data_IF_075961124851
#
_entry.id   IF_075961124851
#
_cell.length_a   1.000
_cell.length_b   1.000
_cell.length_c   1.000
_cell.angle_alpha   90.00
_cell.angle_beta   90.00
_cell.angle_gamma   90.00
#
_symmetry.space_group_name_H-M   'P 1'
#
loop_
_entity.id
_entity.type
_entity.pdbx_description
1 polymer ?
#
# COMPACT_ATOMS: atom_id res chain seq x y z
N UNK A 1 -28.71 12.24 -22.63
CA UNK A 1 -27.91 11.28 -21.84
C UNK A 1 -27.92 11.99 -20.42
N UNK A 2 -26.72 13.51 -19.96
CA UNK A 2 -27.04 14.07 -18.67
C UNK A 2 -28.54 14.36 -17.93
N UNK A 3 -29.54 14.43 -18.91
CA UNK A 3 -30.85 15.27 -17.99
C UNK A 3 -31.63 13.80 -17.50
N UNK A 4 -31.13 12.62 -17.86
CA UNK A 4 -32.31 11.15 -17.57
C UNK A 4 -31.25 10.63 -16.28
N UNK A 5 -29.92 10.97 -15.93
CA UNK A 5 -28.97 10.28 -14.59
C UNK A 5 -29.10 11.02 -13.54
N UNK A 6 -29.82 12.50 -13.65
CA UNK A 6 -29.95 13.50 -12.87
C UNK A 6 -31.08 13.44 -12.32
N UNK A 7 -32.06 13.36 -12.99
CA UNK A 7 -33.59 12.60 -12.77
C UNK A 7 -33.67 11.15 -11.51
N UNK A 8 -33.15 10.53 -12.42
CA UNK A 8 -32.87 9.09 -11.06
C UNK A 8 -31.98 8.58 -9.84
N UNK A 9 -30.95 9.85 -9.86
CA UNK A 9 -30.43 10.74 -8.72
C UNK A 9 -31.44 11.13 -8.17
N UNK A 10 -32.34 12.09 -8.29
CA UNK A 10 -32.87 12.75 -7.46
C UNK A 10 -34.39 12.02 -7.23
N UNK A 11 -35.00 11.63 -7.97
CA UNK A 11 -35.93 10.40 -7.68
C UNK A 11 -35.26 8.95 -6.53
N UNK A 12 -34.16 8.81 -6.58
CA UNK A 12 -33.73 7.80 -5.60
C UNK A 12 -33.14 8.59 -4.43
N UNK A 13 -32.74 9.89 -4.38
CA UNK A 13 -32.67 10.62 -3.14
C UNK A 13 -34.12 10.94 -2.05
N UNK A 14 -35.54 11.29 -3.54
CA UNK A 14 -36.37 11.64 -2.49
C UNK A 14 -36.82 10.57 -1.88
N UNK A 15 -36.90 9.63 -2.51
CA UNK A 15 -37.83 8.13 -2.01
C UNK A 15 -36.82 7.07 -1.09
N UNK A 16 -35.72 7.59 -1.30
CA UNK A 16 -34.57 7.15 0.02
C UNK A 16 -34.92 7.93 1.62
N UNK A 17 -35.03 9.45 0.97
CA UNK A 17 -35.56 10.29 2.18
C UNK A 17 -36.82 9.46 3.09
N UNK A 18 -37.39 9.38 1.97
CA UNK A 18 -38.98 9.15 2.94
C UNK A 18 -38.69 7.38 3.47
N UNK A 19 -38.03 7.27 3.30
CA UNK A 19 -37.72 5.98 4.04
C UNK A 19 -36.92 5.91 5.26
N UNK A 20 -36.24 7.02 5.56
CA UNK A 20 -35.45 7.77 6.62
C UNK A 20 -34.39 7.29 6.25
N UNK A 21 -33.48 7.00 5.49
CA UNK A 21 -32.65 7.02 4.79
C UNK A 21 -31.65 8.35 4.78
N UNK A 22 -29.94 8.72 5.17
CA UNK A 22 -29.21 9.93 5.23
C UNK A 22 -28.17 9.47 3.51
N UNK A 23 -27.73 10.43 3.27
CA UNK A 23 -26.83 10.71 2.21
C UNK A 23 -25.50 11.37 2.81
N UNK A 24 -24.73 10.38 2.10
CA UNK A 24 -23.35 11.36 2.21
C UNK A 24 -22.57 11.05 1.03
N UNK A 25 -22.21 11.98 -0.14
CA UNK A 25 -21.55 12.12 -1.55
C UNK A 25 -22.71 11.22 -2.34
N UNK A 26 -23.61 11.26 -2.88
CA UNK A 26 -24.82 10.51 -3.13
C UNK A 26 -25.41 9.50 -3.07
N UNK A 27 -24.37 8.74 -1.86
CA UNK A 27 -24.85 7.35 -1.54
C UNK A 27 -26.12 7.15 -0.21
N UNK A 28 -26.71 6.82 -0.71
CA UNK A 28 -28.04 6.45 0.76
C UNK A 28 -27.26 5.94 1.70
N UNK A 29 -28.00 5.63 3.13
CA UNK A 29 -27.69 4.83 4.06
C UNK A 29 -28.22 4.84 5.19
N UNK A 30 -28.32 3.95 6.01
CA UNK A 30 -29.18 3.94 7.26
C UNK A 30 -27.86 3.25 8.42
N UNK A 31 -27.84 3.94 9.71
CA UNK A 31 -26.75 3.97 11.05
C UNK A 31 -27.87 3.13 11.96
N UNK A 32 -27.61 2.29 12.35
CA UNK A 32 -28.39 1.74 13.69
C UNK A 32 -26.86 1.41 14.54
N UNK A 33 -27.15 1.00 16.04
CA UNK A 33 -26.35 0.86 16.99
C UNK A 33 -25.01 0.18 16.49
N UNK A 34 -25.22 -1.08 15.90
CA UNK A 34 -24.14 -1.65 15.38
C UNK A 34 -23.49 -1.71 14.00
N UNK A 35 -24.60 -1.51 13.07
CA UNK A 35 -24.18 -1.31 11.90
C UNK A 35 -23.92 0.01 10.96
N UNK A 36 -23.45 0.31 9.74
CA UNK A 36 -23.42 0.90 8.94
C UNK A 36 -24.28 0.11 7.20
N UNK A 37 -25.55 0.52 7.15
CA UNK A 37 -25.84 -0.29 5.66
C UNK A 37 -25.80 1.22 4.32
N UNK A 38 -25.33 0.60 3.20
CA UNK A 38 -25.58 1.52 2.29
C UNK A 38 -26.30 0.85 1.21
N UNK A 39 -26.78 1.45 0.31
CA UNK A 39 -27.45 1.28 -0.71
C UNK A 39 -26.22 2.11 -1.78
N UNK A 40 -25.74 1.33 -3.02
CA UNK A 40 -24.43 1.87 -4.13
C UNK A 40 -25.59 1.39 -5.07
N UNK A 41 -25.82 2.41 -5.72
CA UNK A 41 -26.51 2.12 -7.20
C UNK A 41 -25.86 2.91 -8.71
N UNK A 42 -25.84 2.06 -9.91
CA UNK A 42 -25.42 2.72 -10.84
C UNK A 42 -26.43 2.21 -11.91
N UNK A 43 -26.66 3.43 -12.69
CA UNK A 43 -27.23 3.75 -13.96
C UNK A 43 -26.21 3.48 -15.09
N UNK A 44 -26.32 2.26 -16.05
CA UNK A 44 -26.02 2.01 -17.22
C UNK A 44 -27.07 2.35 -18.29
N UNK A 45 -26.49 3.38 -19.13
CA UNK A 45 -27.09 3.82 -20.43
C UNK A 45 -26.74 2.24 -21.32
N UNK A 46 -28.19 2.07 -21.53
CA UNK A 46 -27.77 1.57 -23.19
C UNK A 46 -27.46 1.49 -23.83
N UNK A 47 -26.38 0.15 -24.82
CA UNK A 47 -25.49 0.09 -25.32
C UNK A 47 -25.84 0.03 -27.09
N UNK A 48 -25.55 0.09 -28.01
CA UNK A 48 -26.06 0.43 -29.43
C UNK A 48 -26.83 -0.48 -29.51
N UNK A 49 -27.11 -1.52 -28.81
CA UNK A 49 -28.10 -2.77 -29.29
C UNK A 49 -29.55 -2.47 -29.05
N UNK A 50 -29.65 -1.51 -28.77
CA UNK A 50 -31.35 -1.62 -28.45
C UNK A 50 -31.64 -1.88 -27.03
N UNK A 51 -30.63 -2.43 -26.12
CA UNK A 51 -31.61 -2.96 -24.58
C UNK A 51 -31.70 -1.69 -23.74
N UNK A 52 -32.83 -1.59 -23.02
CA UNK A 52 -33.18 -0.35 -22.17
C UNK A 52 -32.48 -0.16 -21.15
N UNK A 53 -32.64 1.22 -20.33
CA UNK A 53 -31.90 1.48 -19.53
C UNK A 53 -32.12 0.32 -18.33
N UNK A 54 -30.36 0.04 -17.49
CA UNK A 54 -30.50 -0.73 -16.64
C UNK A 54 -29.83 -0.28 -15.33
N UNK A 55 -30.48 -0.44 -13.98
CA UNK A 55 -29.75 0.11 -12.82
C UNK A 55 -29.20 -1.22 -12.04
N UNK A 56 -27.81 -1.34 -11.93
CA UNK A 56 -27.44 -2.28 -11.03
C UNK A 56 -27.44 -1.13 -9.41
N UNK A 57 -27.41 -2.35 -8.26
CA UNK A 57 -27.66 -1.59 -6.77
C UNK A 57 -26.93 -2.62 -6.13
N UNK A 58 -26.36 -2.64 -5.25
CA UNK A 58 -25.69 -3.32 -3.93
C UNK A 58 -26.52 -2.59 -2.98
N UNK A 59 -26.33 -3.86 -2.05
CA UNK A 59 -26.84 -3.53 -0.35
C UNK A 59 -25.51 -3.98 -0.03
N UNK A 60 -25.13 -2.81 0.89
CA UNK A 60 -23.48 -3.34 1.78
C UNK A 60 -23.64 -2.84 3.23
N UNK A 61 -22.89 -3.89 3.86
CA UNK A 61 -22.90 -3.75 5.64
C UNK A 61 -21.70 -3.59 6.08
N UNK A 62 -21.65 -3.03 6.89
CA UNK A 62 -20.36 -3.27 7.86
C UNK A 62 -20.81 -2.74 9.58
N UNK A 63 -19.70 -3.16 10.45
CA UNK A 63 -20.13 -2.70 11.87
C UNK A 63 -19.31 -1.30 12.09
N UNK A 64 -20.04 -0.28 12.88
CA UNK A 64 -19.01 0.56 12.69
C UNK A 64 -17.88 0.46 13.36
N UNK A 65 -17.39 -0.39 14.39
CA UNK A 65 -16.09 -0.65 14.94
C UNK A 65 -15.18 -1.24 13.85
N UNK A 66 -15.45 -1.72 13.16
CA UNK A 66 -14.29 -2.37 11.98
C UNK A 66 -13.69 -1.11 11.25
N UNK A 67 -14.23 0.16 11.05
CA UNK A 67 -13.41 1.08 10.26
C UNK A 67 -12.98 1.88 11.51
N UNK A 68 -13.42 2.29 13.27
CA UNK A 68 -12.81 2.59 14.20
C UNK A 68 -11.54 2.14 14.40
N UNK A 69 -11.65 0.24 14.73
CA UNK A 69 -10.40 -0.15 14.63
C UNK A 69 -9.15 0.15 13.91
N UNK A 70 -9.66 0.05 12.52
CA UNK A 70 -9.24 0.39 11.66
C UNK A 70 -8.21 1.94 11.51
N UNK A 71 -8.78 3.14 11.93
CA UNK A 71 -8.67 4.70 12.44
C UNK A 71 -7.40 4.31 13.88
N UNK A 72 -8.05 3.55 14.50
CA UNK A 72 -6.88 3.39 15.84
C UNK A 72 -5.97 3.17 15.62
N UNK A 73 -5.74 1.82 14.69
CA UNK A 73 -4.10 1.07 14.40
C UNK A 73 -3.55 1.60 12.89
N UNK A 74 -4.04 2.84 12.85
CA UNK A 74 -2.89 3.58 11.34
C UNK A 74 -3.07 5.22 11.80
N UNK A 75 -4.05 5.72 12.45
CA UNK A 75 -4.03 7.19 12.46
C UNK A 75 -4.71 7.21 13.68
N UNK A 76 -3.79 6.61 15.14
CA UNK A 76 -4.26 7.20 16.29
C UNK A 76 -3.94 8.41 16.88
N UNK A 77 -3.48 9.12 16.31
CA UNK A 77 -3.15 10.70 16.78
C UNK A 77 -4.11 11.66 15.81
N UNK A 78 -5.04 11.01 15.32
CA UNK A 78 -5.95 11.82 14.10
C UNK A 78 -7.24 12.57 14.86
N UNK A 79 -7.91 13.60 15.14
CA UNK A 79 -8.79 13.76 16.13
C UNK A 79 -9.76 13.85 15.09
N UNK A 80 -10.94 12.64 14.80
CA UNK A 80 -11.73 13.04 13.87
C UNK A 80 -13.25 13.09 14.59
N UNK A 81 -13.83 14.48 14.46
CA UNK A 81 -15.29 14.94 14.80
C UNK A 81 -16.26 13.80 14.27
N UNK A 82 -17.22 13.75 14.63
CA UNK A 82 -18.16 12.59 14.53
C UNK A 82 -18.82 13.12 12.91
N UNK A 83 -19.24 13.99 12.27
CA UNK A 83 -19.66 14.16 10.87
C UNK A 83 -18.32 13.28 9.77
N UNK A 84 -17.00 13.70 10.27
CA UNK A 84 -15.61 13.28 10.08
C UNK A 84 -15.72 12.03 9.61
N UNK A 85 -16.27 11.14 10.78
CA UNK A 85 -16.05 9.32 10.79
C UNK A 85 -17.23 9.49 9.54
N UNK A 86 -18.36 9.99 10.27
CA UNK A 86 -19.35 8.86 8.93
C UNK A 86 -19.24 9.24 7.56
N UNK A 87 -18.54 10.29 7.42
CA UNK A 87 -17.93 10.69 6.15
C UNK A 87 -16.85 9.36 5.79
N UNK A 88 -16.25 9.79 6.26
CA UNK A 88 -14.88 8.60 6.00
C UNK A 88 -15.41 7.04 5.65
N UNK A 89 -16.17 6.55 6.74
CA UNK A 89 -16.52 5.23 6.30
C UNK A 89 -17.63 4.95 5.36
N UNK A 90 -17.92 5.99 4.52
CA UNK A 90 -18.99 6.27 3.77
C UNK A 90 -18.20 6.19 1.54
N UNK A 91 -17.31 7.26 2.28
CA UNK A 91 -16.82 7.70 0.70
C UNK A 91 -14.93 8.11 0.85
N UNK A 92 -14.73 7.46 2.34
CA UNK A 92 -13.44 7.37 3.06
C UNK A 92 -12.35 6.62 1.60
N UNK A 93 -11.12 7.33 1.35
CA UNK A 93 -10.23 6.42 0.85
C UNK A 93 -9.47 5.29 2.11
N UNK A 94 -9.68 5.57 3.43
CA UNK A 94 -9.33 4.92 4.37
C UNK A 94 -10.36 4.56 4.83
N UNK A 95 -11.20 3.55 4.41
CA UNK A 95 -12.28 2.51 4.97
C UNK A 95 -11.59 1.05 4.82
N UNK A 96 -12.67 0.10 5.61
CA UNK A 96 -13.03 -0.90 5.49
C UNK A 96 -13.93 -1.14 4.76
N UNK A 97 -13.91 -2.31 3.55
CA UNK A 97 -14.92 -2.30 2.59
C UNK A 97 -15.99 -3.50 3.05
N UNK A 98 -17.24 -2.84 3.01
CA UNK A 98 -18.51 -3.90 3.76
C UNK A 98 -18.45 -4.78 3.00
N UNK A 99 -19.02 -5.76 3.71
CA UNK A 99 -20.22 -6.86 2.92
C UNK A 99 -21.17 -6.50 2.22
N UNK A 100 -20.80 -7.32 0.81
CA UNK A 100 -21.97 -7.51 -0.26
C UNK A 100 -23.25 -8.43 0.68
N UNK A 101 -24.36 -7.62 1.15
CA UNK A 101 -25.43 -8.71 1.40
C UNK A 101 -26.84 -9.07 0.44
N UNK A 102 -26.75 -8.20 -0.72
CA UNK A 102 -27.37 -8.48 -1.97
C UNK A 102 -27.17 -7.12 -2.76
N UNK A 103 -27.27 -8.35 -4.33
CA UNK A 103 -27.17 -7.68 -5.13
C UNK A 103 -28.34 -7.51 -6.22
N UNK A 104 -28.22 -6.81 -7.45
CA UNK A 104 -29.65 -6.95 -8.19
C UNK A 104 -29.26 -5.80 -9.17
N UNK A 105 -30.06 -6.56 -10.72
CA UNK A 105 -30.52 -5.69 -11.60
C UNK A 105 -31.57 -4.89 -12.06
N UNK A 106 -31.92 -4.51 -12.26
CA UNK A 106 -33.40 -3.99 -12.58
C UNK A 106 -33.14 -3.11 -14.00
N UNK A 107 -34.21 -3.68 -14.94
CA UNK A 107 -34.62 -2.85 -16.64
C UNK A 107 -35.08 -1.94 -16.20
N UNK A 108 -34.76 -0.69 -16.41
CA UNK A 108 -35.76 0.42 -16.49
C UNK A 108 -35.97 0.87 -17.78
N UNK A 109 -37.42 1.09 -18.15
CA UNK A 109 -37.74 1.92 -18.62
C UNK A 109 -37.91 3.63 -18.83
N UNK A 110 -37.58 4.79 -20.16
CA UNK A 110 -37.17 5.87 -19.47
C UNK A 110 -38.44 6.72 -18.72
N UNK A 111 -39.50 6.42 -18.71
CA UNK A 111 -40.75 7.18 -18.61
C UNK A 111 -41.46 6.78 -17.15
N UNK A 112 -41.01 5.62 -16.64
CA UNK A 112 -41.94 5.62 -15.41
C UNK A 112 -41.56 5.35 -13.92
N UNK A 113 -41.47 6.28 -12.37
CA UNK A 113 -42.12 5.88 -11.61
C UNK A 113 -42.18 5.01 -11.34
N UNK A 114 -41.58 3.67 -10.89
CA UNK A 114 -41.73 3.01 -9.41
C UNK A 114 -40.24 2.44 -9.24
N UNK A 115 -38.99 3.06 -9.82
CA UNK A 115 -37.97 2.08 -10.31
C UNK A 115 -36.59 2.04 -9.08
N UNK A 116 -36.91 3.17 -8.06
CA UNK A 116 -36.68 3.31 -6.71
C UNK A 116 -37.24 2.95 -5.39
N UNK A 117 -38.70 2.14 -5.55
CA UNK A 117 -38.86 1.24 -5.08
C UNK A 117 -38.32 -0.08 -4.56
N UNK A 118 -38.01 -0.71 -5.86
CA UNK A 118 -37.64 -2.49 -5.81
C UNK A 118 -36.00 -2.06 -5.25
N UNK A 119 -35.10 -1.70 -5.54
CA UNK A 119 -33.80 -1.68 -4.78
C UNK A 119 -34.71 -1.28 -3.30
N UNK A 120 -35.15 -0.30 -2.87
CA UNK A 120 -35.21 0.03 -1.76
C UNK A 120 -35.75 -0.99 -1.15
N UNK A 121 -36.79 -1.94 -1.54
CA UNK A 121 -37.21 -2.76 -0.62
C UNK A 121 -35.70 -3.89 -0.44
N UNK A 122 -35.44 -4.30 -1.45
CA UNK A 122 -34.64 -5.25 -1.46
C UNK A 122 -33.32 -4.64 -0.55
N UNK A 123 -32.91 -3.45 -0.14
CA UNK A 123 -32.36 -2.82 0.61
C UNK A 123 -32.72 -3.08 1.80
N UNK A 124 -34.32 -2.92 2.44
CA UNK A 124 -34.73 -3.06 3.95
C UNK A 124 -34.53 -4.62 3.91
N UNK A 125 -35.23 -5.37 3.42
CA UNK A 125 -35.34 -6.90 3.39
C UNK A 125 -33.82 -7.21 3.79
N UNK A 126 -33.07 -6.91 2.96
CA UNK A 126 -31.57 -8.05 3.19
C UNK A 126 -31.30 -7.01 4.07
N UNK A 127 -31.13 -5.91 4.77
CA UNK A 127 -30.49 -5.64 6.02
C UNK A 127 -31.32 -6.14 7.22
N UNK A 128 -32.74 -6.11 7.09
CA UNK A 128 -33.31 -6.60 8.10
C UNK A 128 -32.85 -8.02 8.49
N UNK A 129 -32.98 -8.84 7.45
CA UNK A 129 -32.43 -10.41 7.54
C UNK A 129 -31.33 -10.78 7.89
N UNK A 130 -30.19 -9.72 7.47
CA UNK A 130 -28.99 -10.03 7.90
C UNK A 130 -28.89 -9.37 9.43
N UNK A 131 -29.46 -8.13 10.34
CA UNK A 131 -29.26 -7.62 11.07
C UNK A 131 -29.96 -8.92 12.72
N UNK A 132 -31.04 -9.38 12.02
CA UNK A 132 -31.85 -10.33 13.20
C UNK A 132 -31.11 -11.53 12.83
N UNK A 133 -30.37 -12.35 11.56
CA UNK A 133 -29.34 -13.50 12.20
C UNK A 133 -27.69 -12.84 12.55
N UNK A 134 -27.55 -11.56 12.09
CA UNK A 134 -26.74 -11.37 12.91
C UNK A 134 -26.49 -10.03 13.89
N UNK A 135 -27.06 -9.96 15.30
CA UNK A 135 -27.18 -8.85 15.78
C UNK A 135 -26.17 -8.04 15.99
N UNK A 136 -24.84 -8.38 16.66
CA UNK A 136 -23.69 -7.99 17.07
C UNK A 136 -22.42 -8.38 16.27
N UNK A 137 -21.21 -7.86 16.37
CA UNK A 137 -19.85 -7.89 15.82
C UNK A 137 -19.21 -9.42 15.70
N UNK A 138 -19.70 -10.07 16.92
CA UNK A 138 -19.35 -11.63 16.83
C UNK A 138 -20.39 -12.30 15.76
N UNK A 139 -21.52 -11.83 15.95
CA UNK A 139 -22.57 -12.66 14.39
C UNK A 139 -22.09 -12.42 13.27
N UNK A 140 -21.49 -11.27 13.23
CA UNK A 140 -20.87 -10.50 12.11
C UNK A 140 -19.68 -11.06 11.55
N UNK A 141 -18.76 -11.43 12.64
CA UNK A 141 -17.13 -12.01 12.12
C UNK A 141 -18.02 -13.59 11.95
N UNK A 142 -18.68 -13.98 12.31
CA UNK A 142 -19.18 -15.48 12.04
C UNK A 142 -19.59 -15.82 10.68
N UNK A 143 -20.67 -14.84 10.52
CA UNK A 143 -21.18 -14.29 9.06
C UNK A 143 -19.71 -14.48 7.59
N UNK A 144 -18.59 -13.70 8.41
CA UNK A 144 -18.09 -13.63 7.24
C UNK A 144 -17.01 -14.83 7.22
N UNK A 145 -16.58 -15.92 8.74
CA UNK A 145 -15.83 -16.94 8.05
C UNK A 145 -16.08 -17.56 7.29
N UNK A 146 -17.78 -17.65 7.01
CA UNK A 146 -18.40 -18.89 6.08
C UNK A 146 -18.09 -18.33 4.89
N UNK A 147 -17.78 -17.30 4.23
CA UNK A 147 -17.09 -16.72 3.10
C UNK A 147 -16.38 -16.67 2.50
N UNK A 148 -16.64 -17.00 0.93
CA UNK A 148 -15.24 -17.47 0.29
C UNK A 148 -14.31 -16.11 0.08
N UNK A 149 -15.14 -15.37 -0.12
CA UNK A 149 -14.45 -13.76 0.11
C UNK A 149 -13.68 -13.14 0.90
N UNK A 150 -13.98 -13.64 1.70
CA UNK A 150 -13.40 -13.52 3.25
C UNK A 150 -11.70 -13.97 3.16
N UNK A 151 -11.83 -14.92 2.26
CA UNK A 151 -10.12 -15.49 2.04
C UNK A 151 -9.25 -14.96 1.09
N UNK A 152 -10.01 -13.29 0.35
CA UNK A 152 -9.36 -12.55 -0.41
C UNK A 152 -8.91 -11.09 -0.38
N UNK A 153 -7.66 -11.02 -0.81
CA UNK A 153 -6.82 -9.67 -0.30
C UNK A 153 -7.81 -8.23 0.21
N UNK A 154 -9.15 -8.42 -0.50
CA UNK A 154 -9.79 -7.31 -0.08
C UNK A 154 -10.75 -8.03 0.85
N UNK A 155 -10.99 -9.08 1.44
CA UNK A 155 -11.93 -9.34 2.23
C UNK A 155 -11.07 -9.87 4.14
N UNK A 156 -9.57 -9.77 3.54
CA UNK A 156 -9.10 -10.18 4.80
C UNK A 156 -8.86 -8.75 6.02
N UNK A 157 -8.99 -7.59 5.16
CA UNK A 157 -9.16 -6.57 6.05
C UNK A 157 -10.63 -6.51 7.01
N UNK A 158 -11.46 -6.54 6.29
CA UNK A 158 -12.52 -6.80 6.61
C UNK A 158 -12.77 -7.68 7.51
N UNK A 159 -12.28 -9.02 7.83
CA UNK A 159 -12.08 -10.18 8.51
C UNK A 159 -11.81 -9.82 9.76
N UNK A 160 -10.48 -9.08 9.73
CA UNK A 160 -9.29 -9.00 10.61
C UNK A 160 -9.96 -8.34 11.57
N UNK A 161 -10.53 -7.29 11.08
CA UNK A 161 -11.17 -5.67 11.51
C UNK A 161 -12.43 -6.46 12.03
N UNK A 162 -13.18 -7.32 11.42
CA UNK A 162 -14.57 -7.93 12.48
C UNK A 162 -14.56 -8.95 13.82
N UNK A 163 -12.93 -9.45 13.23
CA UNK A 163 -12.92 -10.28 14.41
C UNK A 163 -12.05 -9.57 15.78
N UNK A 164 -11.37 -8.86 15.26
CA UNK A 164 -10.70 -7.44 15.88
C UNK A 164 -12.41 -6.71 16.80
N UNK A 165 -13.48 -6.42 16.31
CA UNK A 165 -14.72 -6.33 16.52
C UNK A 165 -15.63 -7.04 17.94
N UNK A 166 -15.24 -8.49 17.46
CA UNK A 166 -15.85 -9.51 18.16
C UNK A 166 -15.09 -9.86 19.44
N UNK A 167 -13.99 -8.79 19.71
CA UNK A 167 -13.06 -9.47 20.96
C UNK A 167 -12.08 -10.55 20.72
N UNK A 168 -11.79 -11.09 19.40
CA UNK A 168 -11.15 -12.09 19.07
C UNK A 168 -9.45 -11.75 18.72
N UNK A 169 -8.97 -11.02 19.52
CA UNK A 169 -7.26 -10.56 18.77
C UNK A 169 -6.68 -11.48 18.27
N UNK A 170 -6.54 -12.81 18.92
CA UNK A 170 -5.70 -13.55 18.63
C UNK A 170 -6.10 -14.80 17.41
N UNK A 171 -7.09 -14.48 16.99
CA UNK A 171 -7.98 -15.03 15.80
C UNK A 171 -7.07 -14.31 14.53
N UNK A 172 -7.29 -12.78 14.69
CA UNK A 172 -7.26 -11.84 13.97
C UNK A 172 -5.72 -11.30 13.71
N UNK A 173 -5.19 -11.45 15.14
CA UNK A 173 -3.89 -11.39 14.30
C UNK A 173 -3.13 -12.76 13.37
N UNK A 174 -3.48 -14.04 14.16
CA UNK A 174 -3.23 -15.38 13.06
C UNK A 174 -4.02 -15.20 12.06
N UNK A 175 -4.76 -14.56 12.00
CA UNK A 175 -5.48 -14.35 9.99
C UNK A 175 -4.64 -13.31 9.20
N UNK A 176 -4.28 -12.66 9.86
CA UNK A 176 -2.99 -11.60 9.49
C UNK A 176 -1.33 -12.26 9.06
N UNK A 177 -1.00 -12.79 10.39
CA UNK A 177 -0.14 -13.33 10.04
C UNK A 177 0.22 -14.60 8.38
N UNK A 178 -0.82 -15.69 8.94
CA UNK A 178 -0.93 -16.59 7.69
C UNK A 178 -1.01 -15.83 5.94
N UNK A 179 -1.96 -14.72 6.41
CA UNK A 179 -2.15 -13.42 4.83
C UNK A 179 -0.22 -13.30 4.57
N UNK A 180 0.08 -12.99 5.36
CA UNK A 180 1.86 -11.98 5.21
C UNK A 180 2.48 -13.30 5.17
N UNK A 181 2.80 -14.33 5.37
CA UNK A 181 3.62 -15.69 5.52
C UNK A 181 3.01 -16.01 4.10
N UNK A 182 1.92 -16.17 3.56
CA UNK A 182 1.58 -15.83 1.87
C UNK A 182 1.94 -14.88 0.78
N UNK A 183 2.38 -13.52 1.31
CA UNK A 183 2.70 -13.13 0.71
C UNK A 183 1.48 -11.87 0.31
N UNK A 184 0.09 -12.31 0.97
CA UNK A 184 -0.81 -11.11 0.64
C UNK A 184 -0.51 -10.06 1.47
N UNK A 185 -1.06 -8.62 0.54
CA UNK A 185 -1.34 -7.40 0.82
C UNK A 185 -2.87 -7.10 0.95
N UNK A 186 -2.82 -6.21 2.14
CA UNK A 186 -4.21 -5.13 2.13
C UNK A 186 -4.46 -4.20 0.91
N UNK A 187 -5.46 -3.96 0.39
CA UNK A 187 -6.00 -3.13 -0.35
C UNK A 187 -5.41 -0.94 -0.12
N UNK A 188 -5.20 -1.24 0.93
CA UNK A 188 -4.80 0.22 1.47
C UNK A 188 -3.35 0.38 2.38
N UNK A 189 -2.46 1.03 1.20
CA UNK A 189 -1.12 1.62 1.20
C UNK A 189 -0.92 2.60 2.28
N UNK A 190 -0.05 2.32 3.32
CA UNK A 190 0.37 3.23 3.99
C UNK A 190 2.02 3.24 3.94
N UNK A 191 2.32 3.73 4.62
CA UNK A 191 3.60 3.51 5.08
C UNK A 191 4.32 1.94 5.15
N UNK A 192 3.54 1.26 5.48
CA UNK A 192 3.89 -0.12 5.29
C UNK A 192 2.45 -1.19 5.11
N UNK A 193 2.84 -2.09 4.72
CA UNK A 193 0.92 -3.00 4.28
C UNK A 193 0.29 -2.80 5.70
N UNK A 194 -1.21 -2.78 5.07
CA UNK A 194 -2.13 -2.71 6.41
C UNK A 194 -2.20 -3.78 7.32
N UNK A 195 -1.61 -5.00 6.53
CA UNK A 195 -2.52 -6.36 7.75
C UNK A 195 -0.95 -6.28 8.21
N UNK A 196 0.20 -5.83 8.56
CA UNK A 196 1.33 -5.82 9.76
C UNK A 196 1.09 -4.65 10.62
N UNK A 197 0.32 -3.61 10.21
CA UNK A 197 -0.67 -2.73 11.48
C UNK A 197 -1.22 -3.73 12.11
N UNK A 198 -2.70 -4.16 11.27
CA UNK A 198 -3.32 -4.54 12.31
C UNK A 198 -3.46 -6.00 13.06
N UNK A 199 -2.07 -7.03 12.43
CA UNK A 199 -1.28 -8.22 13.26
C UNK A 199 -0.72 -7.60 14.66
N UNK A 200 0.47 -6.65 14.40
CA UNK A 200 0.73 -5.68 15.71
C UNK A 200 -0.33 -5.11 16.70
N UNK A 201 -1.54 -4.45 15.84
CA UNK A 201 -2.34 -3.98 16.87
C UNK A 201 -3.40 -5.35 17.71
N UNK A 202 -3.54 -6.24 16.78
CA UNK A 202 -3.86 -7.25 17.53
C UNK A 202 -3.29 -8.07 18.77
N UNK A 203 -2.15 -7.70 18.88
CA UNK A 203 -1.07 -8.46 19.91
C UNK A 203 -1.33 -7.51 20.62
N UNK A 204 -1.80 -6.71 21.00
CA UNK A 204 -1.92 -5.66 21.85
C UNK A 204 -0.62 -4.14 21.85
N UNK A 205 -0.35 -3.52 22.76
CA UNK A 205 0.25 -2.33 22.81
C UNK A 205 1.51 -2.03 22.93
N UNK A 206 2.06 -3.37 23.06
CA UNK A 206 3.57 -3.17 24.05
C UNK A 206 4.33 -3.62 22.25
N UNK A 207 3.46 -4.77 21.91
CA UNK A 207 3.74 -5.19 20.34
C UNK A 207 3.67 -4.17 19.31
N UNK A 208 2.35 -3.39 19.14
CA UNK A 208 2.27 -2.34 18.15
C UNK A 208 3.03 -1.15 18.93
N UNK A 209 3.57 -0.55 19.40
CA UNK A 209 4.71 -0.07 19.76
C UNK A 209 6.29 -0.03 19.57
N UNK A 210 6.50 -1.49 19.70
CA UNK A 210 7.58 -1.89 18.85
C UNK A 210 7.39 -1.94 17.28
N UNK A 211 6.37 -1.93 16.86
CA UNK A 211 6.21 -2.38 15.59
C UNK A 211 6.06 -0.67 15.16
N UNK A 212 5.04 0.23 15.28
CA UNK A 212 5.31 1.67 15.72
C UNK A 212 7.11 2.07 15.46
N UNK A 213 8.14 1.76 16.24
CA UNK A 213 9.31 1.92 16.59
C UNK A 213 10.13 1.39 15.40
N UNK A 214 9.79 -0.09 15.05
CA UNK A 214 10.45 -0.40 13.55
C UNK A 214 10.21 0.33 12.12
N UNK A 215 8.95 0.98 11.99
CA UNK A 215 8.53 2.17 10.99
C UNK A 215 9.61 2.84 10.79
N UNK A 216 10.51 3.54 11.64
CA UNK A 216 11.79 4.37 11.22
C UNK A 216 12.32 4.19 10.04
N UNK A 217 12.46 4.96 9.33
CA UNK A 217 13.11 4.74 7.86
C UNK A 217 14.65 4.64 8.18
N UNK A 218 15.74 3.59 7.60
CA UNK A 218 16.56 3.53 7.69
C UNK A 218 17.48 3.53 6.80
N UNK A 219 17.09 4.07 5.14
CA UNK A 219 18.11 4.20 4.08
C UNK A 219 16.96 4.73 3.58
N UNK A 220 17.08 5.92 2.13
CA UNK A 220 16.40 6.32 1.28
C UNK A 220 17.05 5.70 -0.33
N UNK A 221 16.04 5.42 -0.79
CA UNK A 221 16.31 4.78 -2.26
C UNK A 221 15.95 5.66 -3.24
N UNK A 222 17.23 5.67 -4.20
CA UNK A 222 16.73 7.15 -4.99
C UNK A 222 16.81 6.38 -6.71
N UNK A 223 16.24 6.70 -7.86
CA UNK A 223 15.99 6.22 -8.89
C UNK A 223 16.35 7.35 -9.69
N UNK A 224 17.61 7.34 -10.60
CA UNK A 224 18.04 8.38 -11.12
C UNK A 224 17.57 8.08 -12.58
N UNK A 225 17.15 9.11 -13.45
CA UNK A 225 16.71 9.27 -14.61
C UNK A 225 16.99 10.61 -15.30
N UNK A 226 16.87 10.31 -16.72
CA UNK A 226 17.47 11.49 -17.59
C UNK A 226 16.31 12.42 -17.72
N UNK A 227 15.20 11.90 -18.27
CA UNK A 227 14.08 12.32 -18.58
C UNK A 227 12.90 12.66 -17.85
N UNK A 228 12.89 12.28 -16.64
CA UNK A 228 11.99 13.24 -15.50
C UNK A 228 13.18 12.85 -14.54
N UNK A 229 12.08 13.58 -13.26
CA UNK A 229 12.71 14.10 -11.84
C UNK A 229 13.12 12.65 -11.12
N UNK A 230 14.19 12.42 -10.62
CA UNK A 230 14.35 11.37 -9.41
C UNK A 230 13.66 11.29 -8.77
N UNK A 231 13.45 9.64 -8.60
CA UNK A 231 12.10 9.47 -7.47
C UNK A 231 12.57 8.73 -6.29
N UNK A 232 13.03 9.22 -5.09
CA UNK A 232 13.62 8.89 -3.71
C UNK A 232 12.10 7.99 -2.87
N UNK A 233 12.51 7.50 -2.22
CA UNK A 233 11.95 6.55 -1.00
C UNK A 233 12.56 6.31 -0.22
N UNK A 234 12.04 6.28 1.21
CA UNK A 234 12.59 5.97 2.20
C UNK A 234 11.91 4.55 2.39
N UNK A 235 12.90 3.84 3.25
CA UNK A 235 12.74 2.04 3.54
C UNK A 235 12.56 1.71 4.96
N UNK A 236 12.50 0.86 4.88
CA UNK A 236 12.37 0.55 6.53
C UNK A 236 12.59 -1.04 7.08
N UNK A 237 13.78 -1.24 7.24
CA UNK A 237 14.38 -2.54 7.12
C UNK A 237 14.37 -3.25 7.35
N UNK A 238 12.94 -3.95 8.32
CA UNK A 238 12.55 -4.53 9.21
C UNK A 238 11.15 -5.18 8.21
N UNK A 239 10.45 -4.42 7.15
CA UNK A 239 9.78 -4.07 6.63
C UNK A 239 9.78 -4.39 4.71
N UNK A 240 10.66 -3.75 5.03
CA UNK A 240 11.00 -4.14 3.29
C UNK A 240 10.73 -5.27 2.42
N UNK A 241 10.46 -5.06 1.27
CA UNK A 241 9.74 -6.72 0.48
C UNK A 241 10.86 -6.99 -0.52
N UNK A 242 12.00 -6.74 -0.92
CA UNK A 242 12.94 -6.89 -1.74
C UNK A 242 12.48 -6.16 -3.14
N UNK A 243 12.95 -4.78 -3.57
CA UNK A 243 12.72 -4.66 -4.66
C UNK A 243 13.74 -4.37 -5.41
N UNK A 244 15.42 -4.49 -4.74
CA UNK A 244 16.20 -3.89 -5.81
C UNK A 244 16.36 -4.53 -6.99
N UNK A 245 16.10 -5.93 -6.96
CA UNK A 245 16.07 -6.67 -8.06
C UNK A 245 14.98 -5.90 -9.49
N UNK A 246 13.71 -5.83 -8.88
CA UNK A 246 12.79 -5.02 -10.38
C UNK A 246 13.89 -3.68 -10.53
N UNK A 247 14.32 -2.88 -9.61
CA UNK A 247 14.69 -1.85 -9.98
C UNK A 247 16.07 -1.94 -10.96
N UNK A 248 17.16 -2.52 -10.44
CA UNK A 248 18.16 -2.76 -11.18
C UNK A 248 17.91 -3.80 -12.45
N UNK A 249 16.93 -4.64 -12.06
CA UNK A 249 16.93 -5.23 -13.91
C UNK A 249 15.97 -4.25 -14.88
N UNK A 250 15.56 -3.07 -14.05
CA UNK A 250 15.26 -2.12 -15.24
C UNK A 250 16.03 -1.12 -15.85
N UNK A 251 17.07 -0.92 -15.49
CA UNK A 251 17.88 -0.19 -15.78
C UNK A 251 18.37 0.00 -16.86
N UNK A 252 18.32 0.49 -18.32
CA UNK A 252 18.56 0.74 -19.80
C UNK A 252 20.04 1.10 -19.84
N UNK A 253 20.88 1.53 -18.84
CA UNK A 253 21.89 2.71 -18.92
C UNK A 253 20.79 4.03 -19.66
N UNK A 254 19.88 4.07 -19.83
CA UNK A 254 19.77 5.85 -20.27
C UNK A 254 18.76 6.08 -19.43
N UNK A 255 17.76 5.48 -18.81
CA UNK A 255 16.52 6.00 -18.10
C UNK A 255 15.77 4.72 -17.81
N UNK A 256 15.54 4.19 -16.70
CA UNK A 256 16.41 4.72 -15.59
C UNK A 256 17.81 4.46 -15.30
N UNK A 257 18.73 4.83 -15.16
CA UNK A 257 20.29 4.88 -15.68
C UNK A 257 21.23 4.67 -14.20
N UNK A 258 21.14 4.89 -13.22
CA UNK A 258 21.15 4.77 -12.16
C UNK A 258 20.48 4.25 -10.62
N UNK A 259 20.48 3.68 -9.85
CA UNK A 259 19.96 3.34 -8.64
C UNK A 259 20.97 3.69 -7.11
N UNK A 260 20.28 4.13 -6.35
CA UNK A 260 21.38 4.95 -5.34
C UNK A 260 20.86 4.05 -3.76
N UNK A 261 21.33 3.78 -2.92
CA UNK A 261 20.72 3.60 -1.60
C UNK A 261 21.66 3.80 -0.60
N UNK A 262 21.00 5.16 0.15
CA UNK A 262 21.75 5.56 1.33
C UNK A 262 21.52 5.56 2.49
N UNK A 263 22.58 5.26 3.12
CA UNK A 263 21.84 4.94 4.80
C UNK A 263 21.69 6.19 5.63
N UNK A 264 20.35 6.74 6.27
CA UNK A 264 20.02 7.42 6.99
C UNK A 264 21.00 7.60 8.24
N UNK A 265 21.83 8.33 8.61
CA UNK A 265 21.93 8.52 10.24
C UNK A 265 20.88 8.36 11.16
N UNK A 266 20.95 7.79 12.23
CA UNK A 266 20.35 8.24 13.33
C UNK A 266 19.92 9.37 14.00
N UNK A 267 19.22 9.86 14.32
CA UNK A 267 18.46 11.17 15.41
C UNK A 267 19.87 11.45 15.85
N UNK A 268 20.93 12.35 15.96
CA UNK A 268 21.49 12.58 17.03
C UNK A 268 23.01 12.04 16.54
N UNK A 269 23.24 11.53 16.04
CA UNK A 269 24.98 11.57 15.01
C UNK A 269 25.30 12.66 15.19
N UNK A 270 26.44 12.70 16.16
CA UNK A 270 27.21 13.86 15.17
C UNK A 270 27.58 14.12 13.79
N UNK A 271 27.65 15.54 13.56
CA UNK A 271 27.44 15.80 11.80
C UNK A 271 28.65 15.94 11.12
N UNK A 272 29.92 14.44 11.41
CA UNK A 272 30.81 14.46 10.72
C UNK A 272 30.32 13.30 9.62
N UNK A 273 30.49 14.02 8.30
CA UNK A 273 30.23 13.54 7.13
C UNK A 273 29.95 12.04 7.01
N UNK A 274 28.58 11.67 7.40
CA UNK A 274 27.72 10.14 7.88
C UNK A 274 27.21 9.69 6.14
N UNK A 275 28.24 10.33 5.23
CA UNK A 275 27.91 9.71 3.77
C UNK A 275 28.27 8.77 3.92
N UNK A 276 27.14 7.46 4.10
CA UNK A 276 27.27 6.02 3.14
C UNK A 276 26.29 5.70 2.40
N UNK A 277 26.89 4.90 1.24
CA UNK A 277 25.95 4.84 0.52
C UNK A 277 26.24 4.07 -0.44
N UNK A 278 25.94 3.38 -1.31
CA UNK A 278 25.56 2.00 -2.71
C UNK A 278 24.78 2.71 -3.54
N UNK A 279 25.64 2.42 -5.06
CA UNK A 279 25.61 3.13 -6.08
C UNK A 279 25.53 2.21 -7.00
N UNK A 280 24.56 1.70 -7.72
CA UNK A 280 24.39 1.17 -9.32
C UNK A 280 24.35 1.48 -10.38
N UNK A 281 25.37 1.96 -11.20
CA UNK A 281 24.87 3.20 -12.35
C UNK A 281 24.85 2.48 -13.68
N UNK A 282 24.82 2.35 -15.02
CA UNK A 282 24.60 1.47 -16.27
C UNK A 282 23.24 0.72 -16.26
N UNK A 283 23.45 -0.17 -17.33
CA UNK A 283 21.97 -1.00 -17.76
C UNK A 283 22.20 -2.45 -16.74
N UNK A 284 21.00 -3.18 -17.05
CA UNK A 284 20.77 -4.28 -16.34
C UNK A 284 22.44 -4.94 -16.38
N UNK A 285 22.49 -5.41 -18.02
CA UNK A 285 23.68 -6.26 -18.23
C UNK A 285 24.66 -6.05 -18.05
N UNK A 286 25.06 -4.76 -17.34
CA UNK A 286 26.61 -4.11 -17.13
C UNK A 286 26.37 -2.90 -16.47
N UNK A 287 26.78 -3.12 -15.06
CA UNK A 287 26.51 -1.76 -14.56
C UNK A 287 27.90 -1.94 -13.86
N UNK A 288 28.05 -0.49 -13.21
CA UNK A 288 29.04 -0.56 -12.27
C UNK A 288 28.50 -0.02 -10.87
N UNK A 289 29.34 -0.49 -9.89
CA UNK A 289 29.29 -0.69 -8.26
C UNK A 289 29.83 0.42 -7.40
N UNK A 290 29.40 1.89 -7.01
CA UNK A 290 30.10 2.31 -6.18
C UNK A 290 30.00 2.48 -4.79
N UNK A 291 30.69 1.88 -3.51
CA UNK A 291 30.39 2.29 -2.55
C UNK A 291 31.67 3.01 -1.79
N UNK A 292 30.11 4.58 -0.99
CA UNK A 292 30.57 5.22 -0.51
C UNK A 292 30.94 4.95 1.03
N UNK A 293 31.56 4.90 2.04
CA UNK A 293 31.60 5.33 3.74
C UNK A 293 32.98 5.92 3.89
N UNK A 294 32.12 6.20 5.77
CA UNK A 294 33.39 7.25 6.71
C UNK A 294 34.35 6.46 6.59
N UNK A 295 35.65 7.26 6.23
CA UNK A 295 37.02 6.53 6.20
C UNK A 295 37.45 6.53 8.02
N UNK A 296 38.11 5.38 8.01
CA UNK A 296 38.32 4.90 9.28
C UNK A 296 39.69 5.52 9.59
N UNK A 297 40.46 6.18 8.47
CA UNK A 297 41.75 7.03 9.55
C UNK A 297 41.34 8.46 9.33
N UNK A 298 40.35 8.95 9.11
CA UNK A 298 40.00 10.36 8.81
C UNK A 298 38.74 10.48 9.22
N UNK A 299 38.51 10.82 10.72
CA UNK A 299 37.03 11.34 11.55
C UNK A 299 36.43 12.70 10.73
N UNK A 300 35.45 12.24 9.74
CA UNK A 300 34.31 13.14 9.21
C UNK A 300 34.75 13.28 8.10
N UNK A 301 35.40 12.25 7.50
CA UNK A 301 35.79 12.40 5.72
C UNK A 301 35.05 10.70 5.63
N UNK A 302 34.59 10.77 4.31
CA UNK A 302 34.05 9.84 3.69
C UNK A 302 35.23 9.34 2.27
N UNK A 303 34.81 8.61 1.68
CA UNK A 303 35.67 7.77 0.69
C UNK A 303 34.86 7.05 -0.36
N UNK A 304 34.29 7.40 -1.46
CA UNK A 304 33.94 6.84 -2.38
C UNK A 304 34.59 5.69 -3.31
N UNK A 305 34.58 4.50 -3.24
CA UNK A 305 35.20 3.79 -4.39
C UNK A 305 34.66 2.73 -5.43
N UNK A 306 34.79 2.65 -6.40
CA UNK A 306 34.48 1.56 -7.29
C UNK A 306 34.75 0.01 -6.75
N UNK A 307 33.42 -0.78 -6.91
CA UNK A 307 33.60 -2.42 -6.58
C UNK A 307 34.28 -3.14 -7.91
N UNK A 308 35.36 -3.78 -7.36
CA UNK A 308 35.82 -4.92 -8.21
C UNK A 308 35.67 -6.11 -7.51
N UNK A 309 35.74 -7.63 -8.76
CA UNK A 309 35.35 -8.56 -8.43
C UNK A 309 36.93 -8.62 -7.29
N UNK A 310 37.47 -9.56 -6.44
CA UNK A 310 38.91 -10.22 -6.65
C UNK A 310 39.53 -10.96 -7.48
N UNK A 311 40.68 -10.74 -7.62
CA UNK A 311 41.52 -11.75 -9.07
C UNK A 311 42.15 -10.69 -9.91
N UNK A 312 43.22 -11.30 -10.86
CA UNK A 312 43.94 -10.43 -11.83
C UNK A 312 42.67 -9.41 -12.96
N UNK A 313 42.99 -8.73 -13.16
CA UNK A 313 42.67 -7.45 -13.98
C UNK A 313 42.83 -8.02 -15.37
N UNK A 314 41.51 -8.54 -16.13
CA UNK A 314 41.59 -8.92 -17.16
C UNK A 314 41.10 -8.09 -18.31
N UNK A 315 41.80 -7.04 -18.10
CA UNK A 315 41.50 -5.68 -18.94
C UNK A 315 40.07 -4.76 -18.84
N UNK A 316 40.16 -4.03 -19.64
CA UNK A 316 39.59 -2.52 -19.50
C UNK A 316 38.14 -2.54 -20.37
N UNK A 317 37.26 -1.85 -20.60
CA UNK A 317 36.28 -1.60 -21.18
C UNK A 317 35.69 -0.75 -20.96
N UNK A 318 34.52 0.11 -22.34
CA UNK A 318 34.37 1.56 -22.33
C UNK A 318 32.60 1.42 -21.52
N UNK A 319 32.50 1.89 -20.51
CA UNK A 319 31.41 2.34 -20.12
C UNK A 319 30.64 3.18 -20.32
N UNK A 320 29.72 3.25 -20.90
CA UNK A 320 28.86 4.51 -21.31
C UNK A 320 27.74 4.93 -20.34
N UNK A 321 27.84 5.88 -19.50
CA UNK A 321 26.61 6.59 -19.32
C UNK A 321 26.25 7.65 -19.72
N UNK A 322 24.85 8.40 -19.50
CA UNK A 322 24.30 9.25 -20.15
C UNK A 322 25.07 10.58 -20.70
N UNK A 323 25.78 10.96 -19.35
CA UNK A 323 26.45 12.29 -19.19
C UNK A 323 28.18 11.95 -19.99
N UNK A 324 28.74 10.65 -19.99
CA UNK A 324 30.24 10.61 -20.20
C UNK A 324 30.24 9.06 -20.38
N UNK A 325 31.62 9.41 -20.86
CA UNK A 325 31.75 7.52 -21.40
C UNK A 325 33.41 7.39 -20.10
N UNK A 326 33.38 6.11 -19.91
CA UNK A 326 34.45 5.74 -18.75
C UNK A 326 35.29 4.44 -19.04
N UNK A 327 36.55 4.69 -18.42
CA UNK A 327 37.46 3.53 -19.07
C UNK A 327 37.43 2.21 -17.19
N UNK A 328 36.69 1.48 -17.77
CA UNK A 328 36.78 0.83 -16.32
C UNK A 328 37.28 -0.45 -16.18
N UNK A 329 37.88 -1.41 -15.25
CA UNK A 329 38.38 -2.55 -14.86
C UNK A 329 37.29 -4.01 -15.61
N UNK A 330 37.06 -4.37 -16.40
CA UNK A 330 36.31 -5.87 -16.30
C UNK A 330 35.96 -6.38 -15.36
N UNK A 331 36.63 -6.37 -14.37
CA UNK A 331 36.42 -6.98 -12.89
C UNK A 331 35.50 -6.38 -12.40
N UNK A 332 35.26 -4.66 -12.27
CA UNK A 332 34.73 -3.61 -12.21
C UNK A 332 33.17 -3.73 -12.73
N UNK A 333 32.60 -4.52 -13.34
CA UNK A 333 31.38 -4.53 -14.45
C UNK A 333 30.60 -5.22 -13.94
N UNK A 334 29.47 -5.05 -13.15
CA UNK A 334 28.38 -6.32 -12.96
C UNK A 334 27.17 -6.38 -13.48
N UNK A 335 26.72 -7.53 -13.49
CA UNK A 335 25.27 -7.43 -14.00
C UNK A 335 24.08 -7.55 -12.32
N UNK A 336 22.69 -7.13 -13.04
CA UNK A 336 21.79 -6.26 -11.92
C UNK A 336 21.46 -7.47 -10.68
N UNK A 337 21.96 -8.92 -10.90
CA UNK A 337 21.68 -10.39 -10.18
C UNK A 337 22.92 -9.94 -9.01
N UNK A 338 23.86 -9.65 -9.62
CA UNK A 338 25.14 -9.46 -8.72
C UNK A 338 25.27 -8.12 -7.78
N UNK A 339 24.65 -7.21 -8.56
CA UNK A 339 24.71 -5.85 -7.77
C UNK A 339 23.49 -6.00 -6.62
N UNK A 340 22.18 -6.66 -7.40
CA UNK A 340 21.13 -6.90 -6.14
C UNK A 340 21.33 -7.79 -5.33
N UNK A 341 23.04 -8.57 -4.97
CA UNK A 341 22.90 -9.63 -3.58
C UNK A 341 24.19 -8.50 -2.52
N UNK A 342 24.55 -7.30 -4.08
CA UNK A 342 25.33 -6.40 -3.11
C UNK A 342 24.47 -5.23 -1.96
N UNK A 343 23.65 -4.89 -2.92
CA UNK A 343 22.34 -4.12 -2.46
C UNK A 343 21.39 -4.88 -1.06
N UNK A 344 21.29 -5.80 -1.52
CA UNK A 344 20.07 -6.57 -0.15
C UNK A 344 21.43 -6.71 1.16
N UNK A 345 23.00 -7.33 0.77
CA UNK A 345 24.12 -7.27 1.61
C UNK A 345 24.14 -5.52 2.13
N UNK A 346 23.63 -4.83 1.81
CA UNK A 346 24.26 -3.34 2.14
C UNK A 346 23.03 -2.90 2.75
N UNK A 347 22.07 -3.24 2.24
CA UNK A 347 20.64 -2.84 3.12
C UNK A 347 20.44 -3.79 4.61
N UNK A 348 21.02 -4.78 4.68
CA UNK A 348 20.84 -5.70 5.78
C UNK A 348 21.99 -5.30 6.78
N UNK A 349 22.83 -5.17 6.33
CA UNK A 349 24.37 -5.56 7.14
C UNK A 349 25.30 -4.17 6.97
N UNK A 350 24.95 -3.64 6.21
CA UNK A 350 25.86 -2.39 5.95
C UNK A 350 27.53 -2.16 5.29
N UNK A 351 27.77 -3.90 4.80
CA UNK A 351 28.60 -3.61 3.72
C UNK A 351 28.03 -4.81 2.96
N UNK A 352 29.15 -4.84 1.18
CA UNK A 352 28.68 -5.25 0.47
C UNK A 352 28.63 -6.89 0.27
N UNK A 353 29.21 -7.47 1.15
CA UNK A 353 29.68 -8.49 1.18
C UNK A 353 31.29 -9.17 1.32
N UNK A 354 31.64 -10.75 1.07
CA UNK A 354 32.75 -10.93 0.79
C UNK A 354 33.52 -11.02 -1.13
N UNK A 355 34.71 -11.02 -0.76
CA UNK A 355 34.96 -11.07 -2.14
C UNK A 355 35.13 -9.98 -3.36
N UNK A 356 34.81 -8.89 -2.58
CA UNK A 356 34.83 -7.97 -3.15
C UNK A 356 36.21 -6.89 -2.87
N UNK A 357 36.47 -6.03 -3.93
CA UNK A 357 37.90 -5.27 -3.72
C UNK A 357 37.24 -3.63 -4.10
N UNK A 358 38.22 -2.81 -3.52
CA UNK A 358 37.62 -1.49 -3.24
C UNK A 358 38.50 -0.86 -3.59
N UNK A 359 38.32 0.10 -4.76
CA UNK A 359 39.61 1.18 -5.37
C UNK A 359 38.77 2.35 -5.40
N UNK A 360 39.67 3.48 -4.20
CA UNK A 360 39.32 4.72 -3.98
C UNK A 360 39.12 5.72 -5.44
N UNK A 361 38.04 6.38 -5.58
CA UNK A 361 38.01 7.34 -6.73
C UNK A 361 38.09 8.84 -6.08
N UNK A 362 37.30 8.74 -5.13
CA UNK A 362 37.09 10.29 -4.53
C UNK A 362 36.96 9.95 -2.80
N UNK A 363 37.56 11.34 -2.07
CA UNK A 363 37.16 11.66 -1.06
C UNK A 363 36.64 13.32 -0.45
N UNK A 364 35.75 12.92 0.44
CA UNK A 364 34.88 13.74 0.69
C UNK A 364 35.42 14.16 2.04
N UNK A 365 35.93 15.49 2.20
CA UNK A 365 36.44 16.03 3.45
C UNK A 365 35.53 16.77 4.45
N UNK A 366 35.26 17.07 5.85
CA UNK A 366 34.43 17.82 5.95
C UNK A 366 34.67 19.51 6.13
N UNK A 367 33.79 20.19 5.28
CA UNK A 367 33.56 21.47 5.06
C UNK A 367 33.77 22.24 5.84
#
# INVERSE_FOLDING_TARGET
MAKTSTAWEDGLKAASTARGMRFVSGTPYLLDDVYLTTLTAWFLSATKDGLGHRVEWRVEIKPLRVDALLWEAFMPDTAMGPRMQLNRRINGAFRVQPLVIAEGVTSVEPAAEPYTTAALDAFEAARDDFIAAHPDEAGFARALEDRPEASQPRGLVLLITALLAADRPADAARVADEAIARGETGSMSSVVDVLKYLAAYARGPEVYAAFEASLVPTHTMQILRETSPSSAHELRREHYVGRFGHHLSSMDGSDPWAVILEEIAPEGADGSSGLRYLQAAGAAERMIVEFCRPDPEAPGSAVRSVVGRGGDDEGTVEFVLPRSTEVVGTHEVFDAEEAVAMFEAFYRAGDIGDGYTLRAVERFDPS
#
